data_IF_423835847176
#
_entry.id   IF_423835847176
#
_cell.length_a   1.000
_cell.length_b   1.000
_cell.length_c   1.000
_cell.angle_alpha   90.00
_cell.angle_beta   90.00
_cell.angle_gamma   90.00
#
_symmetry.space_group_name_H-M   'P 1'
#
loop_
_entity.id
_entity.type
_entity.pdbx_description
1 polymer ?
#
# COMPACT_ATOMS: atom_id res chain seq x y z
N UNK A 1 -0.64 -1.47 19.07
CA UNK A 1 -0.03 -1.45 17.69
C UNK A 1 -0.84 -1.97 16.51
N UNK A 2 -2.82 -2.38 17.19
CA UNK A 2 -3.15 -3.12 16.02
C UNK A 2 -3.85 -1.60 15.28
N UNK A 3 -4.36 -0.69 15.66
CA UNK A 3 -4.52 0.69 15.48
C UNK A 3 -3.81 0.85 13.75
N UNK A 4 -2.44 1.25 14.21
CA UNK A 4 -1.26 1.35 13.25
C UNK A 4 -1.45 0.52 12.16
N UNK A 5 -1.44 -1.31 12.34
CA UNK A 5 -1.53 -2.27 10.88
C UNK A 5 -3.26 -1.73 10.19
N UNK A 6 -3.90 -1.54 10.54
CA UNK A 6 -5.82 -1.21 10.21
C UNK A 6 -5.64 -0.58 9.71
N UNK A 7 -4.68 1.00 9.94
CA UNK A 7 -5.12 2.02 9.35
C UNK A 7 -3.75 1.90 8.37
N UNK A 8 -2.95 1.34 8.17
CA UNK A 8 -2.06 1.34 6.90
C UNK A 8 -2.73 0.10 5.84
N UNK A 9 -3.56 -0.89 6.11
CA UNK A 9 -4.94 -1.43 5.48
C UNK A 9 -5.41 -0.72 4.34
N UNK A 10 -6.38 0.34 5.68
CA UNK A 10 -7.07 1.44 5.20
C UNK A 10 -7.08 2.31 4.00
N UNK A 11 -5.31 2.81 4.56
CA UNK A 11 -4.69 3.46 3.69
C UNK A 11 -4.16 2.88 1.69
N UNK A 12 -3.96 1.73 2.26
CA UNK A 12 -3.46 0.94 1.10
C UNK A 12 -4.79 0.56 0.28
N UNK A 13 -5.94 0.53 0.84
CA UNK A 13 -7.54 0.28 0.04
C UNK A 13 -7.57 1.49 -0.73
N UNK A 14 -7.48 2.80 -0.32
CA UNK A 14 -7.76 4.06 -0.61
C UNK A 14 -6.62 4.27 -1.63
N UNK A 15 -5.28 3.89 -1.57
CA UNK A 15 -4.53 3.83 -2.80
C UNK A 15 -4.61 3.63 -3.76
N UNK A 16 -4.99 2.09 -4.02
CA UNK A 16 -5.73 1.69 -4.81
C UNK A 16 -7.10 1.85 -6.05
N UNK A 17 -8.08 2.03 -4.82
CA UNK A 17 -9.22 2.89 -5.50
C UNK A 17 -8.92 4.39 -6.00
N UNK A 18 -8.00 5.03 -5.96
CA UNK A 18 -7.61 6.53 -6.36
C UNK A 18 -6.41 6.03 -7.36
N UNK A 19 -5.33 4.83 -7.78
CA UNK A 19 -4.89 4.84 -8.79
C UNK A 19 -5.79 3.94 -10.14
N UNK A 20 -6.85 3.05 -9.55
CA UNK A 20 -7.75 2.99 -10.25
C UNK A 20 -8.84 4.19 -11.02
N UNK A 21 -9.30 5.22 -10.34
CA UNK A 21 -9.74 5.90 -10.76
C UNK A 21 -9.54 6.67 -11.77
N UNK A 22 -7.88 7.69 -11.23
CA UNK A 22 -7.29 7.61 -11.75
C UNK A 22 -6.70 7.28 -13.23
N UNK A 23 -6.32 6.23 -13.39
CA UNK A 23 -5.95 5.22 -14.63
C UNK A 23 -7.31 5.28 -15.37
N UNK A 24 -8.25 5.10 -15.05
CA UNK A 24 -9.30 4.83 -15.74
C UNK A 24 -10.04 6.74 -16.34
N UNK A 25 -9.65 7.61 -15.59
CA UNK A 25 -10.16 8.81 -16.22
C UNK A 25 -9.32 9.63 -16.85
N UNK A 26 -8.23 8.85 -16.96
CA UNK A 26 -7.04 9.37 -18.22
C UNK A 26 -7.20 8.97 -19.03
N UNK A 27 -7.56 6.89 -19.25
CA UNK A 27 -7.56 6.57 -19.96
C UNK A 27 -8.52 7.20 -20.94
N UNK A 28 -10.01 7.67 -20.06
CA UNK A 28 -10.80 8.31 -20.82
C UNK A 28 -10.86 9.57 -21.38
N UNK A 29 -10.44 10.74 -21.31
CA UNK A 29 -9.11 11.70 -21.49
C UNK A 29 -8.40 11.43 -22.82
N UNK A 30 -7.84 10.10 -23.09
CA UNK A 30 -7.21 9.73 -24.34
C UNK A 30 -5.85 10.35 -23.81
N UNK A 31 -5.35 10.24 -22.49
CA UNK A 31 -3.82 11.01 -22.93
C UNK A 31 -3.33 9.29 -21.92
N UNK A 32 -2.80 8.62 -22.73
CA UNK A 32 -2.37 7.41 -22.35
C UNK A 32 -0.58 7.40 -20.98
N UNK A 33 0.38 8.82 -21.93
CA UNK A 33 1.69 9.03 -21.17
C UNK A 33 1.16 9.28 -19.79
N UNK A 34 0.35 10.14 -19.13
CA UNK A 34 -0.07 10.58 -18.48
C UNK A 34 -0.87 9.12 -17.20
N UNK A 35 -1.53 8.75 -18.18
CA UNK A 35 -1.98 7.01 -17.42
C UNK A 35 -0.89 6.02 -16.80
N UNK A 36 0.03 6.40 -17.85
CA UNK A 36 1.40 5.33 -17.57
C UNK A 36 2.63 6.18 -16.18
N UNK A 37 2.31 7.54 -16.28
CA UNK A 37 3.48 8.13 -15.33
C UNK A 37 2.63 8.34 -13.94
N UNK A 38 1.29 7.95 -13.72
CA UNK A 38 0.33 7.90 -12.68
C UNK A 38 0.58 6.70 -12.30
N UNK A 39 0.49 5.47 -13.28
CA UNK A 39 0.25 3.97 -12.27
C UNK A 39 1.68 3.63 -11.49
N UNK A 40 3.17 4.68 -12.49
CA UNK A 40 3.81 4.20 -12.07
C UNK A 40 4.60 4.92 -10.51
N UNK A 41 4.09 5.99 -11.01
CA UNK A 41 3.72 6.54 -9.22
C UNK A 41 3.30 5.98 -8.30
N UNK A 42 1.90 5.49 -8.42
CA UNK A 42 0.95 5.05 -7.84
C UNK A 42 1.66 3.79 -7.34
N UNK A 43 2.30 2.46 -7.94
CA UNK A 43 2.70 1.51 -8.07
C UNK A 43 4.17 1.39 -7.24
N UNK A 44 4.82 2.57 -7.05
CA UNK A 44 5.84 3.13 -5.95
C UNK A 44 5.60 3.06 -4.66
N UNK A 45 4.36 3.75 -4.35
CA UNK A 45 3.92 4.09 -3.28
C UNK A 45 3.20 2.86 -2.34
N UNK A 46 2.50 2.07 -3.36
CA UNK A 46 1.70 0.67 -2.97
C UNK A 46 3.31 -0.13 -2.46
N UNK A 47 4.16 -0.21 -3.16
CA UNK A 47 5.57 -1.07 -2.85
C UNK A 47 5.88 -0.50 -1.31
N UNK A 48 5.82 0.50 -1.48
CA UNK A 48 6.67 1.06 -0.52
C UNK A 48 5.59 0.74 1.02
N UNK A 49 4.00 0.92 1.35
CA UNK A 49 3.20 0.95 2.26
C UNK A 49 3.46 -0.52 2.17
N UNK A 50 3.40 -1.87 1.29
CA UNK A 50 3.52 -3.17 1.56
C UNK A 50 4.71 -3.39 2.18
N UNK A 51 5.77 -3.08 1.65
CA UNK A 51 7.58 -3.31 2.31
C UNK A 51 7.01 -2.91 3.65
N UNK A 52 6.75 -1.83 4.41
CA UNK A 52 6.33 -1.22 5.74
C UNK A 52 5.09 -1.99 5.94
N UNK A 53 4.22 -2.84 5.43
CA UNK A 53 3.45 -3.75 6.39
C UNK A 53 4.18 -5.18 6.56
N UNK A 54 5.20 -5.53 5.18
CA UNK A 54 5.99 -6.90 5.89
C UNK A 54 6.53 -6.62 6.91
N UNK A 55 7.43 -6.00 6.70
CA UNK A 55 8.46 -5.24 8.32
C UNK A 55 8.06 -5.26 9.80
N UNK A 56 6.83 -4.40 9.64
CA UNK A 56 5.84 -4.44 10.72
C UNK A 56 5.28 -5.78 11.10
N UNK A 57 4.57 -6.85 10.09
CA UNK A 57 4.07 -8.07 10.66
C UNK A 57 5.57 -8.76 11.39
N UNK A 58 6.93 -8.78 10.46
CA UNK A 58 7.69 -9.56 11.01
C UNK A 58 8.28 -9.25 12.14
N UNK A 59 8.15 -7.70 12.52
CA UNK A 59 8.43 -7.41 13.95
C UNK A 59 7.64 -7.81 15.00
N UNK A 60 6.55 -7.49 14.66
CA UNK A 60 5.13 -8.22 15.33
C UNK A 60 5.43 -9.69 15.81
N UNK A 61 5.31 -11.01 14.86
CA UNK A 61 6.12 -12.27 14.88
C UNK A 61 7.36 -12.10 16.25
N UNK A 62 8.46 -11.12 16.19
CA UNK A 62 9.71 -11.46 16.55
C UNK A 62 9.38 -11.17 18.46
N UNK A 63 8.90 -10.28 18.52
CA UNK A 63 7.77 -9.93 19.84
C UNK A 63 7.24 -11.29 20.56
N UNK A 64 6.04 -11.46 19.88
CA UNK A 64 5.19 -12.67 20.23
C UNK A 64 6.42 -14.19 19.99
N UNK A 65 7.33 -14.45 19.45
CA UNK A 65 8.32 -15.76 19.70
C UNK A 65 8.35 -14.82 21.24
N UNK A 66 9.51 -14.15 20.92
CA UNK A 66 9.69 -13.85 22.77
C UNK A 66 9.53 -14.03 24.05
N UNK A 67 7.75 -13.66 23.50
CA UNK A 67 6.76 -13.86 24.84
C UNK A 67 6.54 -15.39 25.06
N UNK A 68 6.59 -16.05 23.99
CA UNK A 68 6.17 -17.81 24.07
C UNK A 68 7.41 -18.19 24.57
N UNK A 69 8.86 -18.02 24.81
CA UNK A 69 9.41 -18.52 25.70
C UNK A 69 9.96 -17.71 26.94
N UNK A 70 9.38 -17.01 27.06
CA UNK A 70 9.57 -16.52 29.09
C UNK A 70 7.91 -17.02 29.27
#
# INVERSE_FOLDING_TARGET
MKDKLLQLCTCTAIEVMTAIGVTLYLLYLGQPILALISTVVFAKLIVFHFIMSYFDKRNSKSQALSLKNA
#
